data_IF_631654523804
#
_entry.id   IF_631654523804
#
_cell.length_a   1.000
_cell.length_b   1.000
_cell.length_c   1.000
_cell.angle_alpha   90.00
_cell.angle_beta   90.00
_cell.angle_gamma   90.00
#
_symmetry.space_group_name_H-M   'P 1'
#
loop_
_entity.id
_entity.type
_entity.pdbx_description
1 polymer ?
#
# COMPACT_ATOMS: atom_id res chain seq x y z
N UNK A 1 5.34 -13.98 21.17
CA UNK A 1 3.69 -14.80 20.85
C UNK A 1 3.61 -14.82 19.31
N UNK A 2 3.23 -16.37 19.44
CA UNK A 2 2.87 -16.90 17.89
C UNK A 2 1.38 -15.97 17.23
N UNK A 3 2.00 -15.81 16.09
CA UNK A 3 0.87 -15.35 15.46
C UNK A 3 0.04 -16.35 15.27
N UNK A 4 -1.62 -16.06 15.30
CA UNK A 4 -2.50 -16.95 15.39
C UNK A 4 -2.67 -17.20 13.77
N UNK A 5 -3.51 -18.34 13.29
CA UNK A 5 -3.57 -18.63 12.05
C UNK A 5 -4.98 -17.93 11.57
N UNK A 6 -5.88 -17.50 12.37
CA UNK A 6 -6.66 -16.50 11.96
C UNK A 6 -6.16 -14.73 11.58
N UNK A 7 -5.07 -14.56 12.09
CA UNK A 7 -4.38 -13.17 12.09
C UNK A 7 -3.94 -13.44 10.31
N UNK A 8 -3.09 -14.36 10.44
CA UNK A 8 -2.30 -14.88 9.08
C UNK A 8 -2.73 -15.04 7.84
N UNK A 9 -4.19 -15.86 7.87
CA UNK A 9 -5.03 -15.52 6.95
C UNK A 9 -5.67 -14.18 5.97
N UNK A 10 -6.23 -13.42 7.46
CA UNK A 10 -6.85 -12.05 7.26
C UNK A 10 -5.66 -11.31 6.74
N UNK A 11 -4.65 -11.19 6.86
CA UNK A 11 -3.01 -10.81 5.75
C UNK A 11 -3.10 -11.18 4.56
N UNK A 12 -3.39 -12.57 4.63
CA UNK A 12 -3.68 -12.87 2.97
C UNK A 12 -4.92 -11.93 2.38
N UNK A 13 -6.13 -11.89 2.83
CA UNK A 13 -7.43 -11.62 2.44
C UNK A 13 -7.14 -10.05 2.19
N UNK A 14 -6.68 -8.87 3.28
CA UNK A 14 -5.82 -7.47 3.40
C UNK A 14 -5.03 -7.51 1.63
N UNK A 15 -4.23 -8.32 1.39
CA UNK A 15 -3.38 -8.28 0.23
C UNK A 15 -4.17 -8.45 -0.91
N UNK A 16 -4.92 -9.37 -1.19
CA UNK A 16 -5.60 -9.28 -2.07
C UNK A 16 -6.67 -8.23 -2.36
N UNK A 17 -6.67 -7.75 -0.96
CA UNK A 17 -7.49 -6.16 -1.40
C UNK A 17 -7.21 -5.28 -1.49
N UNK A 18 -5.60 -5.02 -1.35
CA UNK A 18 -5.02 -3.86 -1.86
C UNK A 18 -4.83 -4.14 -2.94
N UNK A 19 -4.20 -5.15 -3.23
CA UNK A 19 -4.26 -5.90 -4.80
C UNK A 19 -5.06 -5.34 -6.14
N UNK A 20 -6.17 -5.45 -5.23
CA UNK A 20 -8.04 -5.25 -5.87
C UNK A 20 -8.21 -3.95 -5.85
N UNK A 21 -7.19 -2.96 -5.45
CA UNK A 21 -7.54 -1.75 -5.21
C UNK A 21 -6.61 -0.69 -5.83
N UNK A 22 -5.44 -1.46 -6.93
CA UNK A 22 -4.68 -1.18 -7.74
C UNK A 22 -3.18 -0.94 -6.77
N UNK A 23 -3.09 -1.34 -6.11
CA UNK A 23 -1.81 -0.91 -5.33
C UNK A 23 -0.51 -2.00 -6.00
N UNK A 24 0.10 -1.17 -6.31
CA UNK A 24 1.30 -1.93 -7.61
C UNK A 24 2.62 -2.41 -6.54
N UNK A 25 2.69 -2.28 -4.81
CA UNK A 25 3.50 -2.85 -4.33
C UNK A 25 2.66 -3.32 -2.66
N UNK A 26 2.69 -4.67 -2.23
CA UNK A 26 2.08 -4.99 -1.12
C UNK A 26 2.66 -5.56 -0.29
N UNK A 27 2.99 -4.71 0.58
CA UNK A 27 3.59 -6.45 1.82
C UNK A 27 3.40 -5.79 3.13
N UNK A 28 3.46 -7.50 4.19
CA UNK A 28 3.41 -7.32 5.35
C UNK A 28 4.82 -7.19 6.28
N UNK A 29 4.00 -7.04 7.74
CA UNK A 29 4.98 -6.42 8.90
C UNK A 29 6.12 -4.90 8.40
N UNK A 30 5.15 -4.21 8.03
CA UNK A 30 6.54 -3.11 7.83
C UNK A 30 6.39 -1.94 8.54
N UNK A 31 7.63 -1.44 8.95
CA UNK A 31 7.85 -0.55 9.94
C UNK A 31 7.86 1.13 9.67
N UNK A 32 6.69 1.52 9.57
CA UNK A 32 5.50 2.98 9.56
C UNK A 32 6.61 4.09 10.48
N UNK A 33 7.08 3.59 11.44
CA UNK A 33 7.78 4.86 12.23
C UNK A 33 9.06 4.88 13.06
N UNK A 34 9.95 4.57 12.13
CA UNK A 34 11.67 4.79 11.74
C UNK A 34 11.89 6.53 12.27
N UNK A 35 10.97 7.33 12.22
CA UNK A 35 11.50 8.62 12.48
C UNK A 35 10.45 9.28 13.31
N UNK A 36 9.46 8.51 14.12
CA UNK A 36 8.98 9.39 15.33
C UNK A 36 7.68 10.54 14.75
N UNK A 37 7.32 9.73 13.94
CA UNK A 37 6.02 10.44 13.31
C UNK A 37 4.89 10.84 14.89
N UNK A 38 4.49 11.71 14.99
CA UNK A 38 3.40 12.26 16.14
C UNK A 38 1.87 11.07 16.20
N UNK A 39 2.20 10.38 17.46
CA UNK A 39 0.78 9.45 18.01
C UNK A 39 -0.25 10.28 18.07
N UNK A 40 -1.51 10.00 17.21
CA UNK A 40 -2.71 10.61 17.09
C UNK A 40 -3.14 10.37 17.91
N UNK A 41 -3.50 9.03 18.59
CA UNK A 41 -4.60 8.60 19.66
C UNK A 41 -3.88 7.89 20.67
N UNK A 42 -4.35 7.65 21.74
CA UNK A 42 -4.00 6.02 22.31
C UNK A 42 -3.67 5.03 22.10
N UNK A 43 -5.04 4.76 20.93
CA UNK A 43 -4.87 3.70 20.15
C UNK A 43 -3.85 3.58 19.26
N UNK A 44 -3.00 4.42 18.63
CA UNK A 44 -2.19 4.62 17.35
C UNK A 44 -0.51 4.55 18.56
N UNK A 45 -0.11 3.47 19.18
CA UNK A 45 0.56 3.21 19.87
C UNK A 45 1.78 2.08 18.76
N UNK A 46 1.22 1.57 18.13
CA UNK A 46 1.81 0.51 17.29
C UNK A 46 3.23 0.86 15.99
N UNK A 47 3.86 0.03 16.09
CA UNK A 47 5.04 1.22 15.18
C UNK A 47 5.56 -0.41 13.43
N UNK A 48 4.89 -1.39 13.59
CA UNK A 48 4.81 -2.33 12.22
C UNK A 48 3.65 -2.40 12.02
N UNK A 49 3.32 -2.18 10.64
CA UNK A 49 1.96 -2.32 10.26
C UNK A 49 1.97 -3.90 9.96
N UNK A 50 0.40 -4.50 9.95
CA UNK A 50 0.37 -5.82 9.13
C UNK A 50 0.27 -6.08 7.91
N UNK A 51 -0.12 -5.09 7.03
CA UNK A 51 -0.28 -5.06 5.87
C UNK A 51 -0.28 -3.56 5.03
N UNK A 52 0.49 -3.35 4.26
CA UNK A 52 0.31 -1.84 3.68
C UNK A 52 0.72 -1.86 2.20
N UNK A 53 -0.35 -1.26 1.34
CA UNK A 53 0.07 -1.09 0.00
C UNK A 53 0.39 0.45 -0.67
N UNK A 54 1.23 0.44 -1.34
CA UNK A 54 1.54 1.44 -1.99
C UNK A 54 1.08 1.46 -3.62
N UNK A 55 -0.04 2.18 -3.90
CA UNK A 55 -0.82 2.88 -4.51
C UNK A 55 -0.80 4.42 -5.26
N UNK A 56 -1.46 4.57 -6.45
CA UNK A 56 -0.93 5.50 -6.98
C UNK A 56 -2.71 6.60 -6.65
N UNK A 57 -2.63 7.99 -6.30
CA UNK A 57 -3.44 8.77 -6.24
C UNK A 57 -3.24 10.36 -7.75
N UNK A 58 -4.01 10.04 -8.26
CA UNK A 58 -4.45 10.76 -9.45
C UNK A 58 -4.78 12.49 -8.74
N UNK A 59 -3.88 13.45 -9.20
CA UNK A 59 -4.44 14.94 -9.03
C UNK A 59 -4.70 15.73 -10.28
N UNK A 60 -5.80 16.44 -10.87
CA UNK A 60 -5.91 17.12 -11.44
C UNK A 60 -4.17 18.70 -11.33
N UNK A 61 -3.69 18.56 -12.21
CA UNK A 61 -2.18 20.03 -12.93
C UNK A 61 -2.89 21.01 -11.68
N UNK A 62 -4.01 21.43 -12.21
CA UNK A 62 -4.55 22.83 -11.86
C UNK A 62 -4.56 22.89 -10.67
N UNK A 63 -4.76 21.92 -9.80
CA UNK A 63 -4.57 22.06 -8.06
C UNK A 63 -3.18 22.13 -7.08
N UNK A 64 -2.54 22.07 -7.73
CA UNK A 64 -1.07 22.52 -7.28
C UNK A 64 -0.92 24.01 -6.85
N UNK A 65 -1.01 24.22 -5.38
CA UNK A 65 -0.15 25.00 -4.99
C UNK A 65 1.45 24.66 -4.79
N UNK A 66 2.21 25.05 -5.19
CA UNK A 66 4.12 25.17 -4.73
C UNK A 66 4.34 23.73 -5.16
N UNK A 67 5.31 23.82 -5.96
CA UNK A 67 6.63 23.88 -5.91
C UNK A 67 7.52 23.24 -7.86
N UNK A 68 6.56 23.90 -8.66
CA UNK A 68 7.49 24.03 -9.91
C UNK A 68 7.96 24.91 -10.29
N UNK A 69 8.46 26.26 -9.58
CA UNK A 69 9.28 27.19 -9.83
C UNK A 69 10.87 27.04 -9.72
N UNK A 70 11.20 27.12 -10.80
CA UNK A 70 12.88 26.43 -11.09
C UNK A 70 13.05 25.48 -11.11
N UNK A 71 12.97 24.45 -11.96
CA UNK A 71 13.92 23.56 -12.09
C UNK A 71 14.09 23.18 -13.71
N UNK A 72 15.01 23.00 -13.79
CA UNK A 72 15.84 23.02 -15.86
C UNK A 72 15.20 24.09 -16.26
N UNK A 73 16.44 24.94 -17.53
CA UNK A 73 16.54 25.53 -18.61
C UNK A 73 15.71 25.55 -19.77
N UNK A 74 14.44 24.85 -19.43
CA UNK A 74 13.80 24.34 -20.79
C UNK A 74 11.88 24.80 -20.21
N UNK A 75 11.12 25.21 -20.91
CA UNK A 75 9.84 25.30 -20.51
C UNK A 75 9.42 24.19 -21.58
N UNK A 76 8.75 23.07 -19.93
CA UNK A 76 7.65 22.30 -20.90
C UNK A 76 6.08 22.68 -21.28
N UNK A 77 5.64 22.44 -22.25
CA UNK A 77 4.52 22.69 -22.72
C UNK A 77 3.65 22.03 -21.61
N UNK A 78 2.64 22.96 -21.02
CA UNK A 78 2.02 22.50 -19.71
C UNK A 78 0.61 22.05 -20.67
N UNK A 79 0.50 20.90 -20.26
CA UNK A 79 -0.72 20.08 -21.37
C UNK A 79 -2.45 19.98 -20.37
N UNK A 80 -3.10 20.41 -20.92
CA UNK A 80 -4.37 20.20 -20.25
C UNK A 80 -4.72 19.45 -19.07
N UNK A 81 -4.31 18.44 -19.28
CA UNK A 81 -5.12 16.75 -18.71
C UNK A 81 -4.08 15.86 -17.79
N UNK A 82 -2.36 16.71 -17.64
CA UNK A 82 -1.89 15.62 -16.91
C UNK A 82 -3.01 15.65 -15.58
N UNK A 83 -3.46 13.94 -15.01
CA UNK A 83 -3.43 13.50 -13.98
C UNK A 83 -1.59 12.74 -13.27
N UNK A 84 -1.10 13.79 -12.27
CA UNK A 84 -0.17 13.02 -12.05
C UNK A 84 -0.95 11.97 -10.68
N UNK A 85 -0.07 10.87 -11.00
CA UNK A 85 -0.16 9.95 -10.17
C UNK A 85 0.84 9.71 -9.00
N UNK A 86 0.47 10.65 -7.48
CA UNK A 86 1.65 10.50 -6.61
C UNK A 86 1.47 8.95 -5.75
N UNK A 87 2.49 8.50 -5.39
CA UNK A 87 2.20 7.14 -4.80
C UNK A 87 1.89 7.63 -2.93
N UNK A 88 1.23 6.36 -2.69
CA UNK A 88 0.20 6.71 -1.28
C UNK A 88 0.25 5.35 -0.94
N UNK A 89 0.08 5.52 0.56
CA UNK A 89 0.39 4.29 1.55
C UNK A 89 -1.28 4.00 1.62
N UNK A 90 -1.65 2.54 1.36
CA UNK A 90 -3.11 2.23 2.50
C UNK A 90 -2.59 1.49 3.36
N UNK A 91 -2.75 1.44 4.04
CA UNK A 91 -2.50 0.47 5.50
C UNK A 91 -3.76 -0.21 6.15
N UNK A 92 -3.45 -1.38 6.06
CA UNK A 92 -4.12 -2.32 7.19
C UNK A 92 -3.84 -2.90 8.49
N UNK A 93 -4.50 -2.87 9.47
CA UNK A 93 -4.69 -3.17 10.12
C UNK A 93 -5.77 -4.61 10.60
N UNK A 94 -4.74 -5.33 10.95
CA UNK A 94 -5.64 -7.09 11.54
C UNK A 94 -5.67 -6.90 12.43
N UNK A 95 -7.40 -6.96 13.06
CA UNK A 95 -8.14 -7.53 14.39
C UNK A 95 -9.18 -9.06 14.25
N UNK A 96 -8.22 -9.75 14.99
CA UNK A 96 -9.48 -11.15 15.12
C UNK A 96 -10.30 -11.34 16.01
N UNK A 97 -9.65 -10.25 17.51
CA UNK A 97 -10.59 -10.21 18.51
C UNK A 97 -10.54 -8.58 19.29
N UNK A 98 -11.59 -8.87 19.92
CA UNK A 98 -11.95 -7.33 20.85
C UNK A 98 -10.48 -7.18 21.37
N UNK A 99 -10.00 -7.88 21.86
CA UNK A 99 -8.96 -7.64 23.12
C UNK A 99 -7.64 -7.37 22.37
N UNK A 100 -7.65 -7.78 21.07
CA UNK A 100 -6.46 -7.24 19.93
C UNK A 100 -6.80 -5.81 19.75
N UNK A 101 -7.88 -5.77 19.23
CA UNK A 101 -8.08 -4.35 18.82
C UNK A 101 -8.18 -3.31 20.11
N UNK A 102 -8.05 -3.73 20.99
CA UNK A 102 -7.96 -2.64 22.28
C UNK A 102 -6.51 -2.59 22.80
N UNK A 103 -5.56 -3.40 22.12
CA UNK A 103 -4.05 -3.53 22.76
C UNK A 103 -3.64 -2.16 21.38
N UNK A 104 -4.43 -1.61 20.52
CA UNK A 104 -3.75 -0.79 19.52
C UNK A 104 -3.38 -1.14 18.67
N UNK A 105 -3.25 -0.40 17.47
CA UNK A 105 -3.02 -0.01 15.82
C UNK A 105 -2.78 1.04 15.23
N UNK A 106 -2.19 0.64 13.91
CA UNK A 106 -1.75 2.40 13.48
C UNK A 106 -2.79 2.99 12.56
N UNK A 107 -2.61 3.82 12.94
CA UNK A 107 -4.37 5.49 12.58
C UNK A 107 -3.39 6.48 11.99
N UNK A 108 -1.62 6.37 11.52
CA UNK A 108 -1.25 7.31 11.05
C UNK A 108 -0.34 7.60 10.07
N UNK A 109 0.27 6.27 10.00
CA UNK A 109 1.60 5.77 9.21
C UNK A 109 0.89 5.49 7.86
N UNK A 110 -0.31 5.30 7.73
CA UNK A 110 -0.48 5.39 5.64
C UNK A 110 -1.45 6.69 5.91
N UNK A 111 -1.92 6.97 4.25
CA UNK A 111 -2.33 7.78 3.57
C UNK A 111 -4.00 7.43 4.26
N UNK A 112 -4.24 6.31 4.02
CA UNK A 112 -5.68 6.02 3.83
C UNK A 112 -5.28 4.40 4.89
N UNK A 113 -5.80 4.57 6.71
CA UNK A 113 -5.38 3.51 7.58
C UNK A 113 -6.92 3.23 7.33
N UNK A 114 -6.87 1.96 7.53
CA UNK A 114 -8.09 0.97 7.59
C UNK A 114 -8.04 -0.44 8.64
N UNK A 115 -9.19 -0.97 9.01
CA UNK A 115 -9.14 -1.86 10.37
C UNK A 115 -9.62 -2.97 9.15
N UNK A 116 -9.71 -4.47 9.19
CA UNK A 116 -10.02 -5.30 8.87
C UNK A 116 -10.32 -6.14 10.11
N UNK A 117 -11.46 -6.56 10.13
CA UNK A 117 -11.98 -7.42 10.97
C UNK A 117 -13.11 -8.74 10.31
N UNK A 118 -13.20 -9.32 10.92
CA UNK A 118 -14.38 -9.95 10.65
C UNK A 118 -15.37 -9.43 10.79
N UNK A 119 -17.08 -9.68 10.73
CA UNK A 119 -18.05 -9.38 10.63
C UNK A 119 -18.54 -8.91 12.07
N UNK A 120 -19.22 -7.74 12.61
CA UNK A 120 -19.80 -7.40 13.23
C UNK A 120 -18.70 -7.90 14.53
N UNK A 121 -17.22 -7.48 14.25
CA UNK A 121 -16.36 -7.96 15.70
C UNK A 121 -16.17 -7.00 16.46
N UNK A 122 -16.32 -5.19 15.11
CA UNK A 122 -15.84 -3.97 15.73
C UNK A 122 -16.86 -2.99 15.35
N UNK A 123 -17.19 -2.36 15.95
CA UNK A 123 -18.27 -1.11 15.74
C UNK A 123 -17.79 -0.26 14.90
N UNK A 124 -17.94 0.52 13.72
CA UNK A 124 -17.71 1.63 13.27
C UNK A 124 -17.19 2.81 13.72
N UNK A 125 -18.76 3.26 14.87
CA UNK A 125 -17.93 4.53 15.70
C UNK A 125 -17.03 3.91 17.02
N UNK A 126 -16.41 2.90 17.24
CA UNK A 126 -15.47 2.96 18.25
C UNK A 126 -13.96 3.31 17.09
N UNK A 127 -13.57 3.36 16.36
CA UNK A 127 -12.92 3.77 15.48
C UNK A 127 -12.55 5.44 15.35
N UNK A 128 -11.15 5.59 15.25
CA UNK A 128 -10.98 7.14 15.35
C UNK A 128 -11.38 7.57 13.55
N UNK A 129 -11.58 8.64 14.06
CA UNK A 129 -12.21 9.77 13.22
C UNK A 129 -10.92 9.49 11.67
N UNK A 130 -11.34 9.02 10.61
CA UNK A 130 -10.77 9.17 8.81
C UNK A 130 -10.09 7.58 9.01
N UNK A 131 -10.39 6.83 10.29
CA UNK A 131 -9.76 5.45 9.93
C UNK A 131 -11.00 4.72 9.58
N UNK A 132 -10.74 3.55 8.45
CA UNK A 132 -11.87 2.88 7.71
C UNK A 132 -11.54 1.54 8.77
N UNK A 133 -12.60 0.92 8.12
CA UNK A 133 -13.33 -0.57 8.49
C UNK A 133 -13.58 -1.23 7.13
N UNK A 134 -13.15 -2.34 7.28
CA UNK A 134 -13.32 -3.98 6.49
C UNK A 134 -13.87 -4.93 7.31
N UNK A 135 -15.05 -5.61 6.91
CA UNK A 135 -15.50 -6.51 7.19
C UNK A 135 -15.34 -7.55 6.35
N UNK A 136 -15.08 -9.14 6.99
CA UNK A 136 -14.62 -9.90 6.65
C UNK A 136 -15.64 -10.52 6.76
N UNK A 137 -16.11 -11.89 5.91
CA UNK A 137 -17.72 -12.90 6.26
C UNK A 137 -16.85 -14.27 5.66
N UNK A 138 -16.67 -14.92 6.66
CA UNK A 138 -16.18 -16.28 6.27
C UNK A 138 -17.48 -17.03 5.24
N UNK A 139 -18.81 -16.88 5.47
CA UNK A 139 -19.47 -17.58 4.80
C UNK A 139 -20.01 -17.15 3.76
N UNK A 140 -19.65 -16.05 3.25
CA UNK A 140 -19.85 -14.95 1.91
C UNK A 140 -18.72 -15.32 0.83
N UNK A 141 -17.32 -15.48 1.92
CA UNK A 141 -15.39 -15.29 1.09
C UNK A 141 -15.55 -16.07 -0.20
N UNK A 142 -15.45 -15.23 -1.14
CA UNK A 142 -14.99 -15.88 -2.34
C UNK A 142 -14.78 -15.14 -3.25
N UNK A 143 -13.24 -15.59 -4.33
CA UNK A 143 -12.88 -14.60 -5.14
C UNK A 143 -12.78 -15.14 -6.54
N UNK A 144 -13.12 -14.40 -7.43
CA UNK A 144 -13.02 -14.74 -8.80
C UNK A 144 -12.20 -13.95 -9.63
N UNK A 145 -11.31 -14.45 -10.46
CA UNK A 145 -10.25 -13.88 -11.48
C UNK A 145 -11.36 -13.39 -12.35
N UNK A 146 -10.77 -12.37 -12.69
CA UNK A 146 -11.87 -11.07 -14.19
C UNK A 146 -10.71 -11.15 -15.35
N UNK A 147 -11.54 -11.64 -16.54
CA UNK A 147 -10.50 -11.23 -17.55
C UNK A 147 -10.27 -9.85 -17.78
N UNK A 148 -9.03 -9.72 -17.76
CA UNK A 148 -8.47 -7.81 -17.82
C UNK A 148 -7.77 -7.75 -19.69
N UNK A 149 -8.32 -9.11 -20.45
CA UNK A 149 -8.04 -8.77 -21.97
C UNK A 149 -9.13 -8.15 -22.08
N UNK A 150 -10.15 -8.66 -21.76
CA UNK A 150 -11.71 -8.43 -22.39
C UNK A 150 -12.26 -7.37 -21.78
N UNK A 151 -12.00 -7.37 -20.50
CA UNK A 151 -12.07 -5.89 -19.59
C UNK A 151 -11.06 -5.13 -18.35
N UNK A 152 -10.02 -4.49 -19.69
CA UNK A 152 -9.06 -3.95 -19.07
C UNK A 152 -8.97 -2.64 -18.29
N UNK A 153 -10.30 -2.33 -18.01
CA UNK A 153 -10.79 -0.99 -17.21
C UNK A 153 -11.25 -1.75 -15.60
N UNK A 154 -11.24 -3.05 -15.77
CA UNK A 154 -11.84 -3.84 -14.25
C UNK A 154 -11.58 -4.09 -13.18
N UNK A 155 -11.34 -4.62 -12.26
CA UNK A 155 -10.36 -5.23 -11.18
C UNK A 155 -10.12 -6.43 -11.30
N UNK A 156 -8.88 -6.46 -11.06
CA UNK A 156 -8.48 -7.97 -11.16
C UNK A 156 -8.85 -9.05 -10.42
N UNK A 157 -9.13 -8.69 -9.71
CA UNK A 157 -10.60 -10.14 -9.01
C UNK A 157 -12.01 -9.06 -8.35
N UNK A 158 -13.15 -10.36 -8.50
CA UNK A 158 -14.36 -10.16 -8.19
C UNK A 158 -14.36 -10.50 -6.45
N UNK A 159 -14.46 -9.99 -5.61
CA UNK A 159 -14.43 -10.25 -4.08
C UNK A 159 -15.50 -10.12 -3.29
N UNK A 160 -15.83 -11.45 -2.78
CA UNK A 160 -17.23 -11.58 -2.45
C UNK A 160 -17.09 -11.65 -0.54
N UNK A 161 -17.92 -11.13 0.31
CA UNK A 161 -17.30 -11.53 1.86
C UNK A 161 -16.99 -10.55 2.29
N UNK A 162 -16.00 -9.79 1.32
CA UNK A 162 -15.43 -8.09 2.07
C UNK A 162 -16.90 -7.38 2.18
N UNK A 163 -16.45 -6.12 2.88
CA UNK A 163 -17.34 -4.86 3.06
C UNK A 163 -16.76 -3.71 3.87
N UNK A 164 -16.64 -2.79 2.84
CA UNK A 164 -15.82 -1.83 3.17
C UNK A 164 -16.73 -1.18 4.10
N UNK A 165 -17.62 -1.12 5.29
CA UNK A 165 -18.39 -0.26 5.73
C UNK A 165 -18.23 0.86 6.83
N UNK A 166 -17.38 1.43 6.73
CA UNK A 166 -16.24 2.61 7.13
C UNK A 166 -15.23 2.80 6.25
N UNK A 167 -15.50 3.97 5.22
CA UNK A 167 -14.41 4.71 4.12
C UNK A 167 -13.55 5.30 4.91
N UNK A 168 -12.11 5.08 4.69
CA UNK A 168 -10.94 5.59 5.63
C UNK A 168 -10.71 6.99 4.12
N UNK A 169 -10.61 7.90 5.52
CA UNK A 169 -10.41 9.49 4.98
C UNK A 169 -8.93 9.66 4.57
N UNK A 170 -8.48 10.54 3.54
CA UNK A 170 -7.06 10.65 2.77
C UNK A 170 -6.40 11.55 4.25
N UNK A 171 -5.37 11.32 4.70
CA UNK A 171 -4.36 11.84 5.68
C UNK A 171 -2.72 12.33 4.43
N UNK A 172 -3.00 13.37 4.85
CA UNK A 172 -1.28 14.21 4.03
C UNK A 172 -0.23 13.46 4.96
N UNK A 173 0.58 12.63 4.30
CA UNK A 173 1.85 12.64 5.02
C UNK A 173 2.93 12.94 4.53
N UNK A 174 4.41 13.25 5.35
CA UNK A 174 5.40 13.66 4.65
C UNK A 174 5.97 12.94 2.69
N UNK A 175 6.34 13.26 2.07
CA UNK A 175 6.77 12.52 1.36
C UNK A 175 8.16 11.97 1.87
N UNK A 176 8.96 12.24 2.22
CA UNK A 176 9.58 11.30 2.78
C UNK A 176 9.53 10.03 3.71
N UNK A 177 8.38 10.05 4.29
CA UNK A 177 8.02 9.32 5.12
C UNK A 177 7.27 7.77 4.30
N UNK A 178 6.93 8.13 2.96
CA UNK A 178 6.25 7.38 1.82
C UNK A 178 7.39 6.84 0.60
N UNK A 179 8.25 7.41 0.56
CA UNK A 179 9.84 7.03 -0.17
C UNK A 179 10.12 6.12 0.77
N UNK A 180 10.36 6.04 2.45
CA UNK A 180 11.47 5.41 2.77
C UNK A 180 10.43 3.89 3.14
N UNK A 181 8.94 3.90 3.11
CA UNK A 181 8.38 2.75 3.27
C UNK A 181 8.60 2.17 2.07
N UNK A 182 8.44 2.85 0.36
CA UNK A 182 8.81 2.47 -0.80
C UNK A 182 10.03 1.33 -0.61
N UNK A 183 11.12 2.30 0.21
CA UNK A 183 12.43 1.75 -0.08
C UNK A 183 12.40 0.35 0.71
N UNK A 184 11.83 0.41 1.91
CA UNK A 184 12.33 -0.68 2.77
C UNK A 184 11.52 -1.90 1.81
N UNK A 185 10.43 -1.52 1.54
CA UNK A 185 9.73 -3.42 0.81
C UNK A 185 10.61 -3.41 -0.47
N UNK A 186 11.47 -2.48 -1.20
CA UNK A 186 11.84 -2.51 -2.58
C UNK A 186 13.26 -3.50 -1.91
N UNK A 187 13.70 -2.85 -0.72
CA UNK A 187 14.79 -3.68 0.14
C UNK A 187 14.88 -4.70 0.13
N UNK A 188 13.53 -5.25 0.93
CA UNK A 188 13.01 -6.29 0.87
C UNK A 188 12.56 -7.64 0.07
N UNK A 189 12.37 -6.91 -0.97
CA UNK A 189 11.57 -7.78 -2.67
C UNK A 189 13.31 -8.00 -2.93
N UNK A 190 14.35 -7.20 -3.13
CA UNK A 190 15.96 -7.32 -3.95
C UNK A 190 16.45 -8.03 -2.74
N UNK A 191 16.03 -8.36 -1.36
CA UNK A 191 17.34 -9.33 -0.66
C UNK A 191 17.38 -11.02 -1.75
N UNK A 192 16.65 -10.93 -2.76
CA UNK A 192 17.17 -11.91 -4.04
C UNK A 192 17.87 -11.63 -4.87
N UNK A 193 19.01 -10.80 -4.21
CA UNK A 193 20.16 -9.83 -4.79
C UNK A 193 21.07 -11.00 -6.02
N UNK A 194 21.12 -12.06 -5.30
CA UNK A 194 22.06 -13.18 -6.45
C UNK A 194 21.25 -13.64 -7.79
N UNK A 195 20.64 -13.47 -8.37
CA UNK A 195 20.03 -13.57 -9.06
C UNK A 195 20.39 -12.65 -10.50
N UNK A 196 19.73 -11.30 -9.63
CA UNK A 196 20.03 -10.46 -10.54
C UNK A 196 21.31 -9.75 -10.57
N UNK A 197 22.26 -9.75 -9.71
CA UNK A 197 23.42 -9.84 -10.03
C UNK A 197 23.96 -11.01 -11.16
N UNK A 198 23.88 -11.89 -10.78
CA UNK A 198 24.38 -13.30 -12.05
C UNK A 198 23.75 -12.68 -13.63
N UNK A 199 22.81 -12.17 -13.41
CA UNK A 199 22.38 -11.66 -14.49
C UNK A 199 22.71 -10.77 -15.32
N UNK A 200 23.15 -9.31 -14.23
CA UNK A 200 24.17 -8.20 -14.67
C UNK A 200 25.36 -8.65 -14.97
N UNK A 201 26.02 -9.41 -14.49
CA UNK A 201 27.37 -10.06 -14.94
C UNK A 201 27.32 -10.89 -15.50
N UNK A 202 26.42 -11.58 -16.22
CA UNK A 202 26.22 -12.67 -17.17
C UNK A 202 26.12 -11.48 -18.50
N UNK A 203 25.57 -10.50 -18.09
CA UNK A 203 25.36 -9.47 -19.64
C UNK A 203 26.28 -8.89 -19.66
N UNK A 204 27.30 -8.39 -18.63
CA UNK A 204 28.18 -7.46 -18.91
C UNK A 204 29.55 -8.50 -19.43
N UNK A 205 29.69 -10.00 -19.28
CA UNK A 205 30.29 -10.75 -20.06
C UNK A 205 30.07 -11.41 -21.35
N UNK A 206 29.01 -10.75 -22.03
CA UNK A 206 27.96 -10.89 -23.24
C UNK A 206 29.08 -10.62 -24.17
N UNK A 207 29.80 -11.16 -24.66
CA UNK A 207 30.68 -11.07 -25.80
C UNK A 207 29.70 -9.99 -27.35
N UNK A 208 28.79 -10.55 -27.72
CA UNK A 208 27.75 -9.27 -28.28
C UNK A 208 27.27 -8.42 -27.80
N UNK A 209 27.09 -8.29 -26.56
CA UNK A 209 26.85 -6.67 -25.99
C UNK A 209 28.21 -5.92 -25.61
N UNK A 210 28.76 -6.35 -25.14
CA UNK A 210 30.51 -5.75 -25.29
C UNK A 210 30.69 -5.42 -26.27
N UNK A 211 30.76 -5.90 -27.54
CA UNK A 211 31.30 -5.72 -28.86
C UNK A 211 30.23 -4.46 -29.72
N UNK A 212 29.08 -4.48 -29.12
CA UNK A 212 28.10 -3.38 -29.57
C UNK A 212 28.57 -1.91 -28.64
N UNK A 213 29.50 -1.34 -27.66
CA UNK A 213 29.93 -0.93 -27.21
C UNK A 213 31.30 0.06 -28.01
N UNK A 214 31.56 -0.79 -29.03
CA UNK A 214 32.94 -0.07 -29.76
C UNK A 214 32.31 0.49 -30.67
N UNK A 215 32.03 1.75 -30.71
CA UNK A 215 31.90 3.03 -31.84
C UNK A 215 33.46 3.60 -31.59
#
# INVERSE_FOLDING_TARGET
MVESPSHMYLKQVGKLWLYNQMCHMVEEEVKLNQLGLLRYLELDNKKVIDVVGVGLKYFPWKRRKIQDELYDDFELEKPEKYEIGYNVLRGLEIKVSKSDFKNGFICTGTNYNYVLAPTKLISPSLLPKGVGLIEYNRFKFDVTENDLEEHPTSRPYTIKGLRVVKRAQYRNLPQFHIDQVISTIAQRRTSNRHESYYNVLDGLTNPELVYSLTV
#
